data_IF_695034523612
#
_entry.id   IF_695034523612
#
_cell.length_a   1.000
_cell.length_b   1.000
_cell.length_c   1.000
_cell.angle_alpha   90.00
_cell.angle_beta   90.00
_cell.angle_gamma   90.00
#
_symmetry.space_group_name_H-M   'P 1'
#
loop_
_entity.id
_entity.type
_entity.pdbx_description
1 polymer ?
#
# COMPACT_ATOMS: atom_id res chain seq x y z
N UNK A 1 -18.83 2.68 4.16
CA UNK A 1 -17.48 2.68 4.04
C UNK A 1 -16.84 3.02 5.31
N UNK A 2 -16.40 2.40 6.04
CA UNK A 2 -15.59 3.29 6.88
C UNK A 2 -14.05 3.80 6.32
N UNK A 3 -13.57 4.95 7.11
CA UNK A 3 -12.42 5.71 6.53
C UNK A 3 -11.24 4.36 6.61
N UNK A 4 -11.27 3.95 7.50
CA UNK A 4 -10.03 2.62 7.39
C UNK A 4 -10.21 1.67 5.90
N UNK A 5 -11.08 1.73 5.69
CA UNK A 5 -11.62 0.14 4.44
C UNK A 5 -10.95 1.16 3.11
N UNK A 6 -11.28 2.38 3.26
CA UNK A 6 -10.71 3.46 2.12
C UNK A 6 -9.50 3.38 2.56
N UNK A 7 -8.82 4.11 3.12
CA UNK A 7 -7.22 4.00 3.48
C UNK A 7 -6.95 2.84 2.52
N UNK A 8 -7.32 1.69 3.12
CA UNK A 8 -6.74 0.27 2.69
C UNK A 8 -7.02 -0.15 1.60
N UNK A 9 -7.61 0.35 0.73
CA UNK A 9 -8.21 0.21 -0.76
C UNK A 9 -7.16 0.95 -1.33
N UNK A 10 -6.72 2.61 -1.17
CA UNK A 10 -6.02 3.57 -1.68
C UNK A 10 -4.66 2.93 -1.65
N UNK A 11 -3.96 2.26 -0.62
CA UNK A 11 -3.06 1.69 -0.22
C UNK A 11 -2.34 0.50 -1.67
N UNK A 12 -3.29 -0.51 -1.63
CA UNK A 12 -3.58 -1.38 -2.50
C UNK A 12 -3.31 -0.97 -4.14
N UNK A 13 -4.33 0.01 -4.28
CA UNK A 13 -4.10 0.85 -5.65
C UNK A 13 -2.48 1.42 -5.60
N UNK A 14 -1.88 1.83 -4.47
CA UNK A 14 -0.83 2.23 -4.69
C UNK A 14 0.19 1.01 -5.30
N UNK A 15 0.09 0.04 -4.10
CA UNK A 15 1.18 -0.77 -4.51
C UNK A 15 0.87 -1.87 -6.15
N UNK A 16 0.12 -1.48 -6.44
CA UNK A 16 -0.46 -1.96 -7.87
C UNK A 16 0.29 -1.09 -8.87
N UNK A 17 0.38 0.26 -8.82
CA UNK A 17 0.49 1.16 -9.89
C UNK A 17 2.26 1.19 -8.98
N UNK A 18 2.67 0.80 -8.13
CA UNK A 18 4.45 1.28 -8.04
C UNK A 18 5.23 -0.38 -7.95
N UNK A 19 4.46 -1.23 -8.80
CA UNK A 19 4.87 -2.40 -8.98
C UNK A 19 5.86 -2.42 -9.95
N UNK A 20 6.90 -2.82 -9.95
CA UNK A 20 7.88 -2.88 -11.32
C UNK A 20 7.96 -3.75 -12.57
N UNK A 21 6.71 -4.15 -12.52
CA UNK A 21 6.23 -4.48 -14.41
C UNK A 21 5.93 -3.49 -15.14
N UNK A 22 5.32 -2.61 -14.60
CA UNK A 22 4.76 -1.45 -15.45
C UNK A 22 6.30 -0.46 -16.03
N UNK A 23 5.84 -0.43 -17.30
CA UNK A 23 7.13 0.28 -17.98
C UNK A 23 7.87 2.05 -17.30
N UNK A 24 6.70 2.30 -16.46
CA UNK A 24 6.62 3.47 -16.33
C UNK A 24 7.26 3.59 -14.69
N UNK A 25 7.09 2.65 -13.92
CA UNK A 25 7.62 2.54 -12.52
C UNK A 25 8.92 1.45 -12.79
N UNK A 26 9.31 0.99 -13.53
CA UNK A 26 10.60 -0.14 -13.90
C UNK A 26 11.99 0.78 -13.70
N UNK A 27 11.80 2.01 -13.97
CA UNK A 27 13.11 2.64 -13.51
C UNK A 27 13.02 3.02 -11.75
N UNK A 28 12.16 2.67 -11.03
CA UNK A 28 12.17 2.93 -9.45
C UNK A 28 12.08 1.50 -8.64
N UNK A 29 12.51 0.32 -9.35
CA UNK A 29 12.45 -1.07 -8.84
C UNK A 29 11.76 -0.86 -7.57
N UNK A 30 12.49 -2.02 -6.66
CA UNK A 30 11.31 -1.91 -5.62
C UNK A 30 11.01 -1.18 -4.53
N UNK A 31 12.08 -0.19 -4.44
CA UNK A 31 12.01 0.71 -3.83
C UNK A 31 10.78 1.62 -3.28
N UNK A 32 9.89 2.26 -4.03
CA UNK A 32 8.49 2.40 -3.31
C UNK A 32 7.56 1.44 -3.39
N UNK A 33 7.76 0.31 -3.72
CA UNK A 33 6.89 -1.26 -3.23
C UNK A 33 7.14 -1.93 -2.20
N UNK A 34 8.68 -1.61 -1.48
CA UNK A 34 9.07 -2.22 -0.39
C UNK A 34 8.41 -1.16 1.12
N UNK A 35 8.40 0.29 0.58
CA UNK A 35 7.71 1.73 1.21
C UNK A 35 6.45 1.14 1.68
N UNK A 36 5.56 1.27 0.57
CA UNK A 36 4.10 0.87 0.21
C UNK A 36 3.99 -0.57 0.77
N UNK A 37 4.44 -1.20 1.04
CA UNK A 37 4.18 -2.71 2.02
C UNK A 37 4.14 -2.74 2.74
N UNK A 38 5.06 -1.81 3.68
CA UNK A 38 5.60 -1.84 5.02
C UNK A 38 4.40 -1.15 5.69
N UNK A 39 4.25 0.20 5.04
CA UNK A 39 2.84 1.09 5.50
C UNK A 39 1.35 0.06 5.15
N UNK A 40 1.53 -1.31 4.34
CA UNK A 40 -0.25 -1.56 4.73
C UNK A 40 -0.21 -2.37 5.14
N UNK A 41 1.22 -2.91 5.73
CA UNK A 41 1.75 -4.01 6.97
C UNK A 41 0.66 -3.60 8.01
N UNK A 42 1.67 -2.13 8.42
CA UNK A 42 1.06 -1.05 9.44
C UNK A 42 -0.26 -1.24 9.66
N UNK A 43 -0.87 -0.81 8.64
CA UNK A 43 -2.94 0.15 8.49
C UNK A 43 -3.23 -1.28 9.07
N UNK A 44 -2.81 -2.78 8.24
CA UNK A 44 -3.71 -3.97 8.82
C UNK A 44 -3.71 -4.01 10.38
N UNK A 45 -2.13 -4.10 10.69
CA UNK A 45 -2.20 -4.20 12.06
C UNK A 45 -2.99 -3.11 13.37
N UNK A 46 -2.92 -1.93 12.68
CA UNK A 46 -3.83 -1.47 13.85
C UNK A 46 -5.61 -1.41 13.25
N UNK A 47 -5.89 -1.47 12.05
CA UNK A 47 -7.48 -1.90 11.84
C UNK A 47 -7.86 -3.35 12.66
N UNK A 48 -6.86 -4.24 12.59
CA UNK A 48 -7.11 -5.51 13.48
C UNK A 48 -7.31 -5.29 15.29
N UNK A 49 -6.29 -4.24 14.88
CA UNK A 49 -5.93 -3.78 16.87
C UNK A 49 -7.40 -2.58 16.92
N UNK A 50 -8.42 -2.09 16.23
CA UNK A 50 -9.56 -1.40 16.32
C UNK A 50 -9.17 -0.21 16.45
N UNK A 51 -7.97 0.23 16.16
CA UNK A 51 -7.08 1.66 15.96
C UNK A 51 -7.33 2.41 14.96
N UNK A 52 -8.36 2.38 14.00
CA UNK A 52 -8.26 2.76 12.82
C UNK A 52 -10.26 2.51 12.27
#
# INVERSE_FOLDING_TARGET
MSLGTIVVIILILLLIGAFPSWPHSRNWGYAPTSGLGIVLVIVIVLLLMGRL
#
